data_IF_627154709640
#
_entry.id   IF_627154709640
#
_cell.length_a   1.000
_cell.length_b   1.000
_cell.length_c   1.000
_cell.angle_alpha   90.00
_cell.angle_beta   90.00
_cell.angle_gamma   90.00
#
_symmetry.space_group_name_H-M   'P 1'
#
loop_
_entity.id
_entity.type
_entity.pdbx_description
1 polymer ?
#
# COMPACT_ATOMS: atom_id res chain seq x y z
N UNK A 1 1.06 -28.22 -5.04
CA UNK A 1 2.00 -27.70 -6.29
C UNK A 1 1.44 -26.33 -6.88
N UNK A 2 2.61 -25.71 -6.81
CA UNK A 2 2.31 -24.24 -7.91
C UNK A 2 1.80 -25.34 -9.30
N UNK A 3 0.98 -24.66 -10.38
CA UNK A 3 0.70 -24.71 -11.49
C UNK A 3 1.68 -23.99 -12.40
N UNK A 4 2.50 -24.07 -12.88
CA UNK A 4 3.65 -24.00 -13.41
C UNK A 4 3.02 -22.90 -14.93
N UNK A 5 1.89 -23.55 -15.38
CA UNK A 5 1.36 -22.56 -16.32
C UNK A 5 -0.15 -21.45 -16.15
N UNK A 6 0.26 -21.66 -14.75
CA UNK A 6 -1.09 -21.19 -13.83
C UNK A 6 -1.05 -19.76 -13.92
N UNK A 7 -2.32 -18.54 -14.25
CA UNK A 7 -2.54 -17.32 -13.60
C UNK A 7 -2.65 -17.04 -12.24
N UNK A 8 -1.26 -15.96 -11.68
CA UNK A 8 -1.19 -15.57 -10.83
C UNK A 8 -1.46 -14.23 -10.43
N UNK A 9 -2.35 -13.54 -9.14
CA UNK A 9 -2.35 -12.58 -8.79
C UNK A 9 -1.66 -12.18 -7.57
N UNK A 10 -0.68 -10.79 -7.71
CA UNK A 10 -0.33 -10.39 -6.39
C UNK A 10 -0.47 -9.31 -6.15
N UNK A 11 -1.61 -9.09 -4.92
CA UNK A 11 -2.50 -8.31 -5.22
C UNK A 11 -1.91 -7.43 -4.38
N UNK A 12 -0.50 -7.01 -3.84
CA UNK A 12 0.01 -6.14 -3.53
C UNK A 12 1.88 -6.14 -3.87
N UNK A 13 1.98 -5.85 -5.01
CA UNK A 13 3.12 -6.88 -5.86
C UNK A 13 4.34 -5.14 -5.52
N UNK A 14 4.19 -3.98 -5.03
CA UNK A 14 4.83 -3.56 -3.79
C UNK A 14 6.10 -3.36 -4.99
N UNK A 15 7.48 -3.43 -4.64
CA UNK A 15 8.57 -3.45 -5.39
C UNK A 15 8.73 -4.64 -6.32
N UNK A 16 7.51 -5.67 -6.26
CA UNK A 16 7.96 -6.66 -7.35
C UNK A 16 8.57 -8.15 -7.38
N UNK A 17 9.30 -8.22 -5.73
CA UNK A 17 10.12 -9.14 -5.32
C UNK A 17 9.25 -10.27 -4.71
N UNK A 18 8.46 -10.61 -4.48
CA UNK A 18 7.07 -11.75 -4.08
C UNK A 18 6.66 -12.04 -5.89
N UNK A 19 6.04 -11.38 -6.90
CA UNK A 19 6.63 -11.54 -7.83
C UNK A 19 7.15 -12.28 -8.79
N UNK A 20 8.43 -11.43 -8.82
CA UNK A 20 9.84 -11.90 -9.11
C UNK A 20 10.07 -13.23 -8.92
N UNK A 21 10.07 -13.91 -7.52
CA UNK A 21 10.38 -14.96 -6.86
C UNK A 21 9.57 -16.10 -7.68
N UNK A 22 8.03 -15.76 -7.70
CA UNK A 22 7.05 -16.25 -8.23
C UNK A 22 7.10 -16.34 -10.00
N UNK A 23 7.50 -15.77 -10.65
CA UNK A 23 7.94 -16.26 -12.13
C UNK A 23 8.91 -16.57 -12.79
N UNK A 24 9.83 -16.65 -11.53
CA UNK A 24 10.63 -17.47 -11.51
C UNK A 24 11.14 -19.32 -11.66
N UNK A 25 9.55 -19.39 -11.62
CA UNK A 25 9.16 -20.66 -11.09
C UNK A 25 8.45 -21.25 -12.17
N UNK A 26 7.78 -20.29 -12.87
CA UNK A 26 6.55 -20.39 -13.69
C UNK A 26 6.93 -21.04 -15.03
N UNK A 27 6.31 -21.38 -15.92
CA UNK A 27 6.81 -21.93 -16.99
C UNK A 27 6.39 -20.47 -17.96
N UNK A 28 7.21 -20.67 -19.59
CA UNK A 28 6.68 -19.54 -20.37
C UNK A 28 5.37 -19.37 -20.98
N UNK A 29 4.81 -20.17 -20.40
CA UNK A 29 2.80 -20.01 -20.08
C UNK A 29 2.24 -19.20 -18.92
N UNK A 30 3.12 -19.16 -18.07
CA UNK A 30 2.69 -19.21 -16.40
C UNK A 30 2.95 -17.42 -16.52
N UNK A 31 1.49 -16.62 -16.30
CA UNK A 31 1.32 -15.15 -15.87
C UNK A 31 1.43 -14.58 -14.08
N UNK A 32 1.38 -13.34 -14.45
CA UNK A 32 1.30 -12.64 -12.97
C UNK A 32 0.52 -11.51 -13.57
N UNK A 33 -0.52 -11.38 -13.08
CA UNK A 33 -1.18 -10.40 -12.98
C UNK A 33 -0.92 -9.55 -11.53
N UNK A 34 -0.50 -8.26 -11.40
CA UNK A 34 0.34 -7.77 -10.44
C UNK A 34 -0.24 -6.40 -10.27
N UNK A 35 -0.64 -5.83 -8.72
CA UNK A 35 -1.39 -4.60 -8.83
C UNK A 35 -0.83 -3.80 -7.07
N UNK A 36 -0.77 -2.76 -7.34
CA UNK A 36 -1.04 -2.18 -6.03
C UNK A 36 -1.67 -0.40 -6.05
N UNK A 37 -1.79 0.26 -5.02
CA UNK A 37 -2.23 1.56 -5.27
C UNK A 37 -1.24 2.44 -5.41
N UNK A 38 0.17 2.37 -4.77
CA UNK A 38 1.22 3.19 -5.18
C UNK A 38 2.06 2.98 -6.04
N UNK A 39 1.58 4.13 -7.24
CA UNK A 39 2.69 4.15 -8.55
C UNK A 39 4.31 4.20 -8.41
N UNK A 40 4.58 4.92 -6.86
CA UNK A 40 6.59 4.87 -7.10
C UNK A 40 6.83 2.59 -6.84
N UNK A 41 5.53 1.89 -6.34
CA UNK A 41 5.79 0.67 -6.06
C UNK A 41 5.52 0.18 -7.08
N UNK A 42 4.86 0.36 -8.46
CA UNK A 42 4.29 -0.32 -9.38
C UNK A 42 5.43 -0.17 -10.74
N UNK A 43 6.19 1.27 -10.36
CA UNK A 43 7.41 1.84 -11.14
C UNK A 43 8.35 0.48 -10.99
N UNK A 44 8.88 0.42 -9.39
CA UNK A 44 9.87 -0.33 -9.85
C UNK A 44 9.55 -1.56 -9.73
N UNK A 45 7.93 -2.15 -9.56
CA UNK A 45 8.02 -3.69 -9.66
C UNK A 45 7.73 -3.42 -11.48
N UNK A 46 7.91 -2.54 -12.41
CA UNK A 46 8.09 -2.78 -14.00
C UNK A 46 9.30 -2.67 -14.24
N UNK A 47 10.20 -2.08 -13.64
CA UNK A 47 11.45 -2.30 -13.97
C UNK A 47 11.86 -3.90 -13.45
N UNK A 48 11.95 -4.45 -12.11
CA UNK A 48 11.97 -5.39 -11.87
C UNK A 48 11.65 -6.47 -12.53
N UNK A 49 9.92 -6.60 -13.28
CA UNK A 49 10.00 -7.40 -13.98
C UNK A 49 10.01 -7.53 -15.61
N UNK A 50 10.44 -6.40 -15.66
CA UNK A 50 10.70 -6.17 -17.06
C UNK A 50 11.45 -7.16 -17.78
N UNK A 51 12.10 -8.10 -17.51
CA UNK A 51 13.11 -9.54 -17.72
C UNK A 51 11.81 -10.65 -18.26
N UNK A 52 10.41 -10.38 -17.91
CA UNK A 52 9.58 -11.48 -18.08
C UNK A 52 8.30 -10.99 -19.03
N UNK A 53 8.43 -9.58 -19.51
CA UNK A 53 7.80 -9.37 -20.76
C UNK A 53 6.41 -9.92 -20.93
N UNK A 54 5.78 -9.93 -21.65
CA UNK A 54 4.27 -9.88 -21.15
C UNK A 54 3.53 -11.31 -20.64
N UNK A 55 4.44 -12.15 -19.78
CA UNK A 55 3.84 -12.62 -19.42
C UNK A 55 3.38 -11.82 -18.09
N UNK A 56 3.66 -10.50 -17.65
CA UNK A 56 3.35 -9.58 -16.32
C UNK A 56 2.29 -8.43 -16.79
N UNK A 57 1.38 -8.22 -15.91
CA UNK A 57 0.53 -7.44 -16.52
C UNK A 57 0.16 -6.72 -15.25
N UNK A 58 0.92 -5.27 -15.19
CA UNK A 58 0.92 -4.58 -13.71
C UNK A 58 -0.16 -3.22 -13.66
N UNK A 59 -1.24 -3.58 -12.78
CA UNK A 59 -1.96 -2.29 -12.89
C UNK A 59 -2.36 -1.90 -11.96
N UNK A 60 -2.48 -0.47 -11.87
CA UNK A 60 -2.50 0.75 -10.66
C UNK A 60 -4.27 0.58 -9.91
N UNK A 61 -4.37 0.23 -8.87
CA UNK A 61 -5.42 -0.40 -8.23
C UNK A 61 -5.28 -0.86 -7.23
N UNK A 62 -6.70 -0.42 -6.10
CA UNK A 62 -6.35 -1.17 -4.97
C UNK A 62 -6.80 -2.58 -4.76
N UNK A 63 -6.41 -3.47 -3.85
CA UNK A 63 -6.85 -5.00 -4.21
C UNK A 63 -8.25 -5.16 -3.62
N UNK A 64 -8.93 -3.93 -3.46
CA UNK A 64 -10.30 -4.70 -3.04
C UNK A 64 -10.80 -3.97 -4.58
N UNK A 65 -10.16 -4.03 -6.01
CA UNK A 65 -10.63 -3.45 -7.33
C UNK A 65 -10.84 -5.13 -7.91
N UNK A 66 -9.72 -5.79 -7.24
CA UNK A 66 -8.90 -6.71 -7.92
C UNK A 66 -10.49 -7.66 -8.91
N UNK A 67 -11.37 -7.97 -8.53
CA UNK A 67 -12.68 -8.76 -9.32
C UNK A 67 -12.73 -7.76 -10.24
N UNK A 68 -12.61 -6.28 -10.13
CA UNK A 68 -13.29 -5.76 -11.53
C UNK A 68 -12.00 -5.87 -12.70
N UNK A 69 -11.08 -5.56 -12.45
CA UNK A 69 -9.51 -5.93 -12.99
C UNK A 69 -9.49 -7.15 -13.75
N UNK A 70 -9.91 -8.20 -12.92
CA UNK A 70 -10.01 -9.11 -13.47
C UNK A 70 -11.18 -9.77 -14.60
N UNK A 71 -11.96 -8.79 -14.48
CA UNK A 71 -13.37 -9.58 -15.34
C UNK A 71 -12.83 -8.31 -16.55
N UNK A 72 -11.97 -7.25 -16.21
CA UNK A 72 -11.60 -6.18 -17.46
C UNK A 72 -10.25 -7.02 -19.03
N UNK A 73 -10.18 -7.89 -17.83
CA UNK A 73 -8.77 -8.57 -18.28
C UNK A 73 -9.33 -9.98 -19.08
N UNK A 74 -10.81 -10.54 -19.07
CA UNK A 74 -11.29 -10.91 -19.36
C UNK A 74 -10.66 -12.58 -18.83
N UNK A 75 -10.23 -12.55 -17.64
CA UNK A 75 -9.82 -13.88 -16.54
C UNK A 75 -10.56 -14.13 -15.67
N UNK A 76 -11.44 -15.54 -16.23
CA UNK A 76 -12.60 -16.01 -15.45
C UNK A 76 -11.73 -17.16 -14.12
N UNK A 77 -10.64 -17.00 -14.28
CA UNK A 77 -10.04 -18.17 -12.91
C UNK A 77 -8.55 -17.95 -12.83
N UNK A 78 -8.03 -17.78 -11.82
CA UNK A 78 -6.98 -18.05 -10.83
C UNK A 78 -6.18 -19.30 -10.23
N UNK A 79 -4.81 -19.24 -10.83
CA UNK A 79 -4.04 -20.63 -9.76
C UNK A 79 -3.78 -20.18 -8.41
N UNK A 80 -3.86 -19.28 -8.01
CA UNK A 80 -3.45 -18.07 -6.78
C UNK A 80 -3.07 -17.00 -6.71
N UNK A 81 -3.73 -16.50 -5.26
CA UNK A 81 -3.95 -14.99 -5.00
C UNK A 81 -2.76 -14.66 -4.27
N UNK A 82 -2.01 -13.68 -4.23
CA UNK A 82 -0.99 -13.34 -3.12
C UNK A 82 -1.44 -11.81 -2.24
N UNK A 83 -1.23 -12.12 -1.18
CA UNK A 83 -1.57 -11.04 -0.35
C UNK A 83 -0.39 -10.16 0.45
N UNK A 84 0.48 -9.65 0.48
CA UNK A 84 1.36 -9.44 1.58
C UNK A 84 0.83 -7.87 2.48
N UNK A 85 0.74 -7.89 3.13
CA UNK A 85 -0.04 -6.24 4.29
C UNK A 85 0.95 -5.92 4.56
N UNK A 86 0.79 -4.95 4.59
CA UNK A 86 1.73 -3.98 5.41
C UNK A 86 1.77 -2.64 4.32
N UNK A 87 2.91 -2.17 5.35
CA UNK A 87 3.77 -0.75 4.33
C UNK A 87 5.20 -1.43 3.70
N UNK A 88 5.58 -1.07 2.53
CA UNK A 88 7.18 -1.56 1.99
C UNK A 88 8.12 -0.79 2.86
N UNK A 89 9.17 -1.24 2.56
CA UNK A 89 10.65 -0.55 3.24
C UNK A 89 10.82 0.70 2.01
N UNK A 90 10.18 0.79 1.33
CA UNK A 90 10.92 2.14 -0.05
C UNK A 90 9.77 3.25 0.99
N UNK A 91 8.38 2.60 1.29
CA UNK A 91 7.70 3.70 1.91
C UNK A 91 7.94 4.22 3.00
N UNK A 92 8.96 3.30 4.05
CA UNK A 92 9.22 3.95 5.49
C UNK A 92 10.43 4.56 4.94
N UNK A 93 11.49 4.38 4.19
CA UNK A 93 12.56 4.80 4.00
C UNK A 93 12.96 6.13 3.29
N UNK A 94 11.48 7.05 2.50
CA UNK A 94 11.84 7.95 1.70
C UNK A 94 10.61 8.54 2.90
N UNK A 95 11.38 9.93 3.30
CA UNK A 95 11.03 10.72 4.60
C UNK A 95 10.13 11.70 3.79
N UNK A 96 9.78 11.87 2.49
CA UNK A 96 8.86 12.44 1.78
C UNK A 96 7.52 11.94 1.93
N UNK A 97 7.47 10.19 2.21
CA UNK A 97 6.36 10.16 2.26
C UNK A 97 4.79 9.94 3.74
N UNK A 98 6.17 10.42 4.63
CA UNK A 98 5.67 10.83 5.83
C UNK A 98 5.10 9.43 6.83
N UNK A 99 5.75 8.29 6.34
CA UNK A 99 5.34 6.68 7.13
C UNK A 99 6.64 6.63 8.41
N UNK A 100 7.74 7.73 8.46
CA UNK A 100 8.25 7.04 9.55
C UNK A 100 8.54 8.32 10.31
N UNK A 101 8.75 8.19 11.78
CA UNK A 101 9.04 9.05 12.41
C UNK A 101 10.50 9.55 12.95
N UNK A 102 11.41 8.79 12.50
CA UNK A 102 12.97 8.53 12.30
C UNK A 102 13.64 9.56 11.15
N UNK A 103 12.72 9.92 10.04
CA UNK A 103 13.27 10.69 8.71
C UNK A 103 12.11 11.58 9.12
N UNK A 104 12.50 13.32 9.44
CA UNK A 104 11.29 14.25 8.91
C UNK A 104 10.83 14.21 8.05
N UNK A 105 9.58 14.64 7.90
CA UNK A 105 8.58 14.91 6.18
C UNK A 105 7.63 15.05 6.57
N UNK A 106 6.59 15.28 5.54
CA UNK A 106 5.32 16.07 5.47
C UNK A 106 4.54 15.00 5.99
N UNK A 107 3.57 15.08 7.00
CA UNK A 107 2.78 14.22 7.50
C UNK A 107 2.01 13.84 6.29
N UNK A 108 1.81 13.02 5.86
CA UNK A 108 1.29 12.41 4.48
C UNK A 108 0.30 11.27 4.98
N UNK A 109 1.44 10.08 5.08
CA UNK A 109 1.10 8.80 5.30
C UNK A 109 0.05 8.30 4.42
N UNK A 110 0.08 8.58 3.02
CA UNK A 110 -1.29 7.94 2.00
C UNK A 110 0.02 6.93 1.38
N UNK A 111 -0.46 5.56 0.67
CA UNK A 111 0.01 4.67 0.11
C UNK A 111 -0.06 5.37 -1.56
N UNK A 112 -1.08 5.80 -1.90
CA UNK A 112 -1.71 6.25 -3.05
C UNK A 112 -1.69 8.14 -3.13
N UNK A 113 -0.50 8.35 -3.70
CA UNK A 113 -0.43 10.12 -3.44
C UNK A 113 -1.20 10.87 -4.20
N UNK A 114 -1.79 10.56 -5.08
CA UNK A 114 -2.38 10.74 -6.02
C UNK A 114 -4.06 10.66 -6.32
N UNK A 115 -4.23 9.91 -5.10
CA UNK A 115 -5.49 9.54 -4.26
C UNK A 115 -6.00 10.59 -3.59
N UNK A 116 -7.62 11.24 -4.28
CA UNK A 116 -8.17 12.66 -3.52
C UNK A 116 -8.82 11.80 -1.78
N UNK A 117 -7.94 11.62 -0.96
CA UNK A 117 -8.36 11.17 0.34
C UNK A 117 -7.12 11.69 1.10
N UNK A 118 -8.07 11.89 2.61
CA UNK A 118 -7.38 12.26 3.61
C UNK A 118 -5.93 11.93 4.30
N UNK A 119 -4.79 13.20 4.08
CA UNK A 119 -3.47 12.87 4.68
C UNK A 119 -3.65 12.59 6.31
N UNK A 120 -2.65 12.30 7.30
CA UNK A 120 -2.44 12.03 8.43
C UNK A 120 -2.18 13.25 9.08
N UNK A 121 -1.65 14.40 8.37
CA UNK A 121 -2.01 15.68 8.77
C UNK A 121 -3.19 15.99 8.81
N UNK A 122 -4.30 16.07 7.88
CA UNK A 122 -5.80 16.22 7.96
C UNK A 122 -6.29 15.68 8.89
N UNK A 123 -6.35 14.57 9.16
CA UNK A 123 -6.88 13.55 10.88
C UNK A 123 -6.56 14.15 11.59
N UNK A 124 -5.40 14.23 12.01
CA UNK A 124 -4.65 14.65 13.59
C UNK A 124 -5.09 16.18 13.43
N UNK A 125 -5.10 16.68 12.27
CA UNK A 125 -5.78 18.65 12.85
C UNK A 125 -7.01 18.90 12.95
N UNK A 126 -8.15 17.60 12.27
CA UNK A 126 -9.54 17.81 11.86
C UNK A 126 -10.22 17.50 12.90
N UNK A 127 -9.98 15.61 12.75
CA UNK A 127 -10.75 14.97 14.39
C UNK A 127 -11.30 15.57 15.06
N UNK A 128 -12.15 15.15 15.74
CA UNK A 128 -12.76 15.17 17.11
C UNK A 128 -11.48 14.11 18.06
N UNK A 129 -11.85 15.03 19.48
CA UNK A 129 -10.86 14.11 20.51
C UNK A 129 -11.08 12.28 20.19
N UNK A 130 -12.68 12.72 20.25
CA UNK A 130 -12.89 11.14 20.25
C UNK A 130 -12.87 10.55 18.69
N UNK A 131 -13.00 11.16 17.79
CA UNK A 131 -12.67 10.22 16.86
C UNK A 131 -11.02 10.17 16.71
N UNK A 132 -10.40 10.79 17.22
CA UNK A 132 -8.84 10.78 17.10
C UNK A 132 -8.86 9.30 18.45
N UNK A 133 -9.32 9.08 19.18
CA UNK A 133 -9.49 8.38 20.42
C UNK A 133 -9.84 6.64 19.85
N UNK A 134 -10.73 6.74 18.61
CA UNK A 134 -11.20 6.19 18.12
C UNK A 134 -10.17 5.26 17.48
N UNK A 135 -9.68 6.11 16.58
CA UNK A 135 -8.27 5.68 15.71
C UNK A 135 -7.16 5.10 16.32
N UNK A 136 -6.50 5.75 17.48
CA UNK A 136 -5.42 5.17 18.23
C UNK A 136 -6.19 3.27 19.08
N UNK A 137 -7.27 4.10 19.41
CA UNK A 137 -7.68 2.33 20.23
C UNK A 137 -8.23 1.08 19.51
N UNK A 138 -8.79 1.39 17.78
CA UNK A 138 -9.16 0.50 17.46
C UNK A 138 -7.95 -0.09 16.46
N UNK A 139 -7.10 1.18 15.74
CA UNK A 139 -6.28 0.46 14.92
C UNK A 139 -5.06 0.34 15.50
N UNK A 140 -4.53 1.30 16.56
CA UNK A 140 -3.06 1.44 17.22
C UNK A 140 -3.07 0.27 18.31
N UNK A 141 -3.92 -0.23 18.66
CA UNK A 141 -4.07 -0.85 20.11
C UNK A 141 -3.66 -0.04 21.34
N UNK A 142 -3.56 1.40 21.08
CA UNK A 142 -2.26 2.55 22.17
C UNK A 142 -3.39 2.28 23.43
N UNK A 143 -2.86 1.69 24.53
CA UNK A 143 -2.53 1.95 26.14
C UNK A 143 -3.57 3.69 26.30
N UNK A 144 -2.48 4.57 25.51
CA UNK A 144 -2.44 5.74 26.41
C UNK A 144 -3.44 6.13 25.02
N UNK A 145 -4.38 5.69 24.44
CA UNK A 145 -5.20 6.40 23.28
C UNK A 145 -5.63 7.73 23.16
N UNK A 146 -6.26 7.93 24.42
CA UNK A 146 -7.23 9.09 25.26
C UNK A 146 -6.30 10.40 25.85
N UNK A 147 -4.99 9.95 26.17
CA UNK A 147 -4.27 11.07 26.40
C UNK A 147 -3.67 11.43 25.28
N UNK A 148 -2.90 10.58 24.33
CA UNK A 148 -2.58 10.99 22.98
C UNK A 148 -3.59 11.78 22.29
N UNK A 149 -4.67 11.54 22.18
CA UNK A 149 -5.82 12.41 21.29
C UNK A 149 -5.79 13.81 21.83
N UNK A 150 -6.17 14.03 23.21
CA UNK A 150 -6.40 14.99 23.90
C UNK A 150 -4.88 16.00 23.56
N UNK A 151 -3.78 15.53 23.86
CA UNK A 151 -2.79 15.92 23.45
C UNK A 151 -2.48 16.15 22.14
N UNK A 152 -2.71 15.56 21.31
CA UNK A 152 -2.94 16.05 20.11
C UNK A 152 -3.65 17.70 19.61
N UNK A 153 -5.17 17.22 20.01
CA UNK A 153 -6.43 18.38 20.19
C UNK A 153 -5.63 19.67 20.96
N UNK A 154 -5.17 19.61 22.04
CA UNK A 154 -4.22 20.95 22.62
C UNK A 154 -3.17 21.30 21.91
N UNK A 155 -2.15 20.69 21.48
CA UNK A 155 -1.51 21.40 20.55
C UNK A 155 -1.60 21.92 19.33
N UNK A 156 -2.81 20.77 18.46
CA UNK A 156 -2.83 21.70 16.94
C UNK A 156 -3.45 23.07 17.17
N UNK A 157 -4.27 23.27 18.38
CA UNK A 157 -4.72 24.61 18.52
C UNK A 157 -3.75 25.76 18.32
N UNK A 158 -2.06 25.65 19.06
CA UNK A 158 -1.43 26.44 18.73
C UNK A 158 -0.96 26.06 17.37
N UNK A 159 -0.30 25.42 16.95
CA UNK A 159 -0.25 25.16 15.65
C UNK A 159 -0.39 23.91 15.21
N UNK A 160 -0.64 23.77 13.72
CA UNK A 160 -0.98 22.67 12.73
C UNK A 160 0.15 21.89 13.11
N UNK A 161 0.09 20.39 12.95
CA UNK A 161 0.99 19.53 12.39
C UNK A 161 0.90 19.09 11.09
N UNK A 162 1.91 19.22 10.02
CA UNK A 162 2.20 19.52 8.85
C UNK A 162 3.76 18.06 9.02
N UNK A 163 4.05 17.73 10.01
CA UNK A 163 5.45 17.19 9.65
C UNK A 163 5.69 15.91 10.76
N UNK A 164 6.21 14.64 10.49
CA UNK A 164 6.57 13.89 11.32
C UNK A 164 7.55 14.08 12.51
#
# INVERSE_FOLDING_TARGET
MTDGDGIYVDATVGGGGHAEALLDRLTEQGRLIGMDRDEEALAEAAERLRRFGDRVVLKRAPFSEMGTMLKELEIGEVSGVLFDLGVSSHQIDRAGRGFSYRQDGPLDMRMGQTERTRTAADVVNSYSEQALFDVFRGYGEERWSRRIARRICALRNKSPFERT
#
